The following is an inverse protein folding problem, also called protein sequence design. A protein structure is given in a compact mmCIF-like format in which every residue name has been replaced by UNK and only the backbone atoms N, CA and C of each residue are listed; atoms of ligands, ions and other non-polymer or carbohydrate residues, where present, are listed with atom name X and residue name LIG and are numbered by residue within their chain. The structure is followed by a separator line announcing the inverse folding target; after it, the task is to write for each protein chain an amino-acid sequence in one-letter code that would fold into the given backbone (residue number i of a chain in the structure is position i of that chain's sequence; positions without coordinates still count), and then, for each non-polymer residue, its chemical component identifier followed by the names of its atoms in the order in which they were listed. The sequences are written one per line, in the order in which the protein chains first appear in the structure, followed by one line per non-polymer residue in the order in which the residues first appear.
data_IF_519539403695
#
_entry.id   IF_519539403695
#
_cell.length_a   1.000
_cell.length_b   1.000
_cell.length_c   1.000
_cell.angle_alpha   90.00
_cell.angle_beta   90.00
_cell.angle_gamma   90.00
#
_symmetry.space_group_name_H-M   'P 1'
#
loop_
_entity.id
_entity.type
_entity.pdbx_description
1 polymer ?
#
# COMPACT_ATOMS: atom_id res chain seq x y z
N UNK A 1 3.29 16.34 -12.26
CA UNK A 1 4.86 16.12 -12.10
C UNK A 1 5.12 15.17 -13.43
N UNK A 2 5.95 14.99 -14.06
CA UNK A 2 5.98 14.26 -15.18
C UNK A 2 7.41 12.98 -15.00
N UNK A 3 6.53 11.97 -15.32
CA UNK A 3 6.69 10.28 -14.69
C UNK A 3 8.04 10.25 -15.28
N UNK A 4 9.30 10.98 -15.64
CA UNK A 4 10.33 10.05 -16.20
C UNK A 4 11.65 10.88 -15.36
N UNK A 5 12.33 10.01 -14.01
CA UNK A 5 13.44 10.18 -14.03
C UNK A 5 13.69 9.44 -12.60
N UNK A 6 13.59 7.94 -12.46
CA UNK A 6 14.25 7.08 -11.68
C UNK A 6 14.12 6.11 -12.23
N UNK A 7 15.39 5.67 -12.72
CA UNK A 7 15.85 4.00 -13.26
C UNK A 7 14.88 3.20 -13.50
N UNK A 8 14.63 2.09 -14.15
CA UNK A 8 14.24 0.54 -14.05
C UNK A 8 15.64 0.04 -13.09
N UNK A 9 15.30 -0.65 -11.68
CA UNK A 9 16.28 -1.76 -10.98
C UNK A 9 17.23 -1.53 -10.40
N UNK A 10 16.99 -0.07 -9.60
CA UNK A 10 18.01 -0.16 -8.07
C UNK A 10 17.20 0.96 -7.16
N UNK A 11 16.55 0.07 -6.13
CA UNK A 11 16.43 1.18 -4.78
C UNK A 11 17.70 1.30 -4.51
N UNK A 12 18.02 2.60 -4.30
CA UNK A 12 19.42 3.38 -3.63
C UNK A 12 19.71 2.74 -2.13
N UNK A 13 18.34 3.44 -1.74
CA UNK A 13 18.33 3.31 0.17
C UNK A 13 18.91 1.76 0.53
N UNK A 14 18.24 0.31 -0.27
CA UNK A 14 18.59 -0.85 0.51
C UNK A 14 20.25 -1.17 -0.02
N UNK A 15 20.50 -0.61 -1.05
CA UNK A 15 22.13 -0.57 -1.03
C UNK A 15 22.98 0.21 -0.56
N UNK A 16 23.00 1.25 -0.12
CA UNK A 16 23.81 2.22 0.24
C UNK A 16 23.67 2.54 1.83
N UNK A 17 22.49 2.39 2.40
CA UNK A 17 21.93 3.01 3.61
C UNK A 17 21.25 4.53 3.20
N UNK A 18 20.82 5.12 3.91
CA UNK A 18 19.95 6.14 3.82
C UNK A 18 19.82 6.63 5.33
N UNK A 19 19.22 7.99 5.52
CA UNK A 19 18.32 8.66 6.77
C UNK A 19 16.83 8.18 6.62
N UNK A 20 15.90 7.72 7.54
CA UNK A 20 14.70 7.76 7.72
C UNK A 20 14.27 9.35 7.35
N UNK A 21 12.82 9.19 6.75
CA UNK A 21 12.11 10.38 6.94
C UNK A 21 12.18 10.93 8.17
N UNK A 22 11.73 11.95 8.36
CA UNK A 22 11.30 12.66 9.69
C UNK A 22 9.92 12.16 9.99
N UNK A 23 9.35 12.42 10.89
CA UNK A 23 7.38 12.30 11.21
C UNK A 23 7.12 13.04 10.48
N UNK A 24 7.24 14.41 10.75
CA UNK A 24 6.21 15.29 9.43
C UNK A 24 6.45 15.03 8.34
N UNK A 25 7.14 14.58 7.66
CA UNK A 25 8.32 14.48 6.23
C UNK A 25 7.10 13.39 5.73
N UNK A 26 7.10 12.24 6.46
CA UNK A 26 6.58 10.59 6.16
C UNK A 26 4.93 11.52 6.15
N UNK A 27 4.31 12.02 7.12
CA UNK A 27 2.86 12.27 7.54
C UNK A 27 2.46 13.11 6.30
N UNK A 28 3.44 14.15 5.83
CA UNK A 28 3.27 15.25 4.59
C UNK A 28 2.90 14.04 3.22
N UNK A 29 4.34 13.11 2.99
CA UNK A 29 3.77 12.36 2.07
C UNK A 29 2.65 11.14 2.09
N UNK A 30 2.33 10.62 3.10
CA UNK A 30 1.03 10.19 3.66
C UNK A 30 -0.07 10.90 3.08
N UNK A 31 -0.29 12.37 2.95
CA UNK A 31 -1.12 13.05 3.11
C UNK A 31 -1.47 13.31 1.75
N UNK A 32 -0.49 13.55 1.02
CA UNK A 32 -0.31 12.89 -0.70
C UNK A 32 -0.88 12.23 -1.12
N UNK A 33 -0.08 11.14 -0.97
CA UNK A 33 -0.51 9.87 -1.45
C UNK A 33 -1.93 9.09 -1.44
N UNK A 34 -2.63 9.69 -0.21
CA UNK A 34 -4.08 9.22 0.44
C UNK A 34 -5.45 10.61 -0.43
N UNK A 35 -4.55 11.40 -0.81
CA UNK A 35 -5.13 12.93 -1.75
C UNK A 35 -5.39 12.18 -2.94
N UNK A 36 -4.77 11.25 -3.63
CA UNK A 36 -4.83 11.17 -5.08
C UNK A 36 -5.93 9.79 -4.88
N UNK A 37 -6.57 9.80 -3.98
CA UNK A 37 -7.35 8.63 -3.94
C UNK A 37 -8.51 9.35 -3.39
N UNK A 38 -9.96 10.13 -3.65
CA UNK A 38 -10.91 11.00 -2.90
C UNK A 38 -12.09 9.30 -2.40
N UNK A 39 -11.99 10.00 -1.51
CA UNK A 39 -12.94 9.00 -0.15
C UNK A 39 -14.24 9.41 -0.68
N UNK A 40 -14.53 7.88 -1.51
CA UNK A 40 -16.26 7.80 -1.82
C UNK A 40 -16.83 8.31 -0.83
N UNK A 41 -17.18 9.16 -0.53
CA UNK A 41 -18.33 9.52 0.45
C UNK A 41 -18.94 9.41 1.96
N UNK A 42 -19.00 9.71 3.17
CA UNK A 42 -19.33 9.32 4.45
C UNK A 42 -20.57 8.69 4.04
N UNK A 43 -20.14 6.63 4.16
CA UNK A 43 -21.51 6.26 4.07
C UNK A 43 -20.66 4.75 4.34
N UNK A 44 -20.85 3.98 5.56
CA UNK A 44 -20.40 2.19 5.82
C UNK A 44 -19.17 1.83 5.96
N UNK A 45 -18.46 1.73 7.13
CA UNK A 45 -17.13 1.59 7.35
C UNK A 45 -16.67 0.23 7.56
N UNK A 46 -17.13 -0.39 6.55
CA UNK A 46 -17.01 -1.98 6.01
C UNK A 46 -16.63 -2.70 5.05
N UNK A 47 -16.43 -1.76 4.10
CA UNK A 47 -15.81 -2.38 2.44
C UNK A 47 -15.35 -1.08 1.42
N UNK A 48 -15.16 -0.18 2.42
CA UNK A 48 -14.13 1.29 1.34
C UNK A 48 -12.70 0.49 1.56
N UNK A 49 -11.92 0.87 0.33
CA UNK A 49 -10.25 0.39 0.39
C UNK A 49 -9.81 1.53 1.60
N UNK A 50 -9.49 1.23 2.45
CA UNK A 50 -8.92 1.77 3.75
C UNK A 50 -7.75 2.86 3.01
N UNK A 51 -7.54 4.01 3.52
CA UNK A 51 -6.37 4.96 2.96
C UNK A 51 -5.01 3.72 3.51
N UNK A 52 -3.87 4.06 2.98
CA UNK A 52 -2.35 3.93 3.39
C UNK A 52 -2.48 4.54 5.01
N UNK A 53 -2.14 3.84 5.89
CA UNK A 53 -1.77 4.53 7.20
C UNK A 53 -0.26 4.35 7.37
N UNK A 54 0.63 4.75 8.47
CA UNK A 54 1.83 5.00 9.07
C UNK A 54 1.56 3.82 10.14
N UNK A 55 2.13 2.27 10.50
CA UNK A 55 1.70 1.76 11.48
C UNK A 55 2.95 0.99 11.89
N UNK A 56 3.12 1.27 13.16
CA UNK A 56 4.32 0.60 13.85
C UNK A 56 4.31 -0.85 13.69
N UNK A 57 5.70 -1.85 12.73
CA UNK A 57 5.69 -3.07 12.64
C UNK A 57 6.40 -3.69 13.13
N UNK A 58 6.03 -4.97 14.19
CA UNK A 58 6.99 -5.53 14.92
C UNK A 58 7.65 -6.57 14.15
N UNK A 59 9.46 -5.99 14.33
CA UNK A 59 9.99 -7.43 13.71
C UNK A 59 11.23 -7.89 15.10
N UNK A 60 10.49 -9.45 14.97
CA UNK A 60 10.50 -10.27 16.14
C UNK A 60 12.17 -10.00 17.23
N UNK A 61 12.12 -9.49 18.07
CA UNK A 61 13.04 -9.15 19.11
C UNK A 61 13.33 -7.76 18.73
N UNK A 62 12.59 -7.04 18.02
CA UNK A 62 13.32 -5.49 18.24
C UNK A 62 12.46 -4.38 18.57
N UNK A 63 12.43 -3.24 18.37
CA UNK A 63 11.52 -2.73 18.72
C UNK A 63 10.94 -2.10 17.35
N UNK A 64 9.55 -1.48 17.76
CA UNK A 64 8.87 -1.77 15.80
C UNK A 64 8.85 -0.65 15.47
N UNK A 65 9.66 -0.76 14.11
CA UNK A 65 9.78 0.36 12.94
C UNK A 65 8.12 0.84 12.07
N UNK A 66 8.22 1.81 11.79
CA UNK A 66 6.99 2.37 11.14
C UNK A 66 7.16 1.78 9.67
N UNK A 67 6.38 1.26 9.38
CA UNK A 67 5.50 1.13 7.88
C UNK A 67 4.23 1.56 7.31
N UNK A 68 4.11 1.66 5.74
CA UNK A 68 3.30 2.07 5.37
C UNK A 68 2.40 0.47 5.24
N UNK A 69 0.93 0.92 5.85
CA UNK A 69 0.30 -0.13 5.50
C UNK A 69 -1.19 0.15 5.05
N UNK A 70 -1.57 -0.92 3.95
CA UNK A 70 -2.43 -1.13 3.80
C UNK A 70 -3.57 -1.83 3.23
N UNK A 71 -5.00 -2.54 3.19
CA UNK A 71 -5.71 -4.12 2.99
C UNK A 71 -6.05 -3.52 1.91
N UNK A 72 -5.73 -4.69 0.74
CA UNK A 72 -6.80 -4.50 -0.48
C UNK A 72 -7.73 -6.12 -0.36
N UNK A 73 -9.08 -5.70 -0.88
CA UNK A 73 -10.05 -6.51 -0.51
C UNK A 73 -10.84 -7.12 -1.66
N UNK A 74 -10.67 -8.27 -2.11
CA UNK A 74 -11.40 -9.22 -3.36
C UNK A 74 -11.99 -10.39 -2.53
N UNK A 75 -12.77 -10.60 -3.94
CA UNK A 75 -14.44 -11.67 -3.48
C UNK A 75 -13.36 -12.85 -3.53
N UNK A 76 -12.40 -13.56 -3.77
CA UNK A 76 -11.79 -15.19 -3.67
C UNK A 76 -10.29 -14.76 -3.15
N UNK A 77 -9.94 -15.64 -2.78
CA UNK A 77 -8.59 -16.36 -2.41
C UNK A 77 -7.76 -15.72 -4.08
N UNK A 78 -8.58 -16.16 -5.41
CA UNK A 78 -7.32 -16.50 -6.78
C UNK A 78 -7.48 -15.14 -7.09
N UNK A 79 -8.35 -14.36 -6.98
CA UNK A 79 -7.63 -13.06 -6.80
C UNK A 79 -6.87 -12.18 -6.22
N UNK A 80 -6.88 -12.43 -4.75
CA UNK A 80 -6.25 -11.88 -3.50
C UNK A 80 -4.47 -12.38 -4.20
N UNK A 81 -4.44 -13.51 -4.58
CA UNK A 81 -3.48 -13.94 -4.83
C UNK A 81 -3.10 -13.65 -6.30
N UNK A 82 -3.46 -13.05 -7.18
CA UNK A 82 -3.33 -12.36 -8.47
C UNK A 82 -2.95 -11.15 -8.16
N UNK A 83 -3.31 -10.73 -7.63
CA UNK A 83 -3.05 -8.88 -7.13
C UNK A 83 -1.58 -8.97 -6.31
N UNK A 84 -1.33 -9.77 -5.23
CA UNK A 84 0.26 -10.48 -4.49
C UNK A 84 0.75 -10.50 -5.42
N UNK A 85 0.86 -11.24 -6.69
CA UNK A 85 2.04 -11.87 -7.73
C UNK A 85 1.72 -10.55 -8.43
N UNK A 86 1.15 -9.65 -8.72
CA UNK A 86 1.23 -8.59 -9.39
C UNK A 86 2.68 -7.45 -8.68
N UNK A 87 1.98 -7.38 -7.20
CA UNK A 87 2.85 -6.45 -6.48
C UNK A 87 4.68 -7.19 -6.47
N UNK A 88 4.45 -8.20 -6.17
CA UNK A 88 5.12 -9.12 -6.28
C UNK A 88 6.38 -8.48 -7.53
N UNK A 89 5.83 -8.47 -8.63
CA UNK A 89 6.62 -8.31 -10.12
C UNK A 89 7.32 -6.68 -9.97
N UNK A 90 6.28 -5.59 -9.48
CA UNK A 90 6.33 -4.48 -9.61
C UNK A 90 7.69 -4.26 -7.85
N UNK A 91 7.45 -5.15 -7.32
CA UNK A 91 8.56 -5.40 -6.07
C UNK A 91 9.88 -5.31 -6.83
N UNK A 92 10.36 -6.68 -7.71
CA UNK A 92 11.23 -6.68 -8.02
C UNK A 92 11.54 -6.20 -8.94
N UNK A 93 10.74 -5.84 -10.12
CA UNK A 93 11.43 -4.98 -11.09
C UNK A 93 11.89 -3.14 -10.55
N UNK A 94 12.02 -3.08 -9.29
CA UNK A 94 12.34 -1.62 -8.75
C UNK A 94 13.32 -2.02 -7.69
N UNK A 95 13.18 -3.50 -7.26
CA UNK A 95 14.68 -4.18 -6.01
C UNK A 95 13.76 -3.55 -4.73
N UNK A 96 12.74 -3.05 -4.66
CA UNK A 96 11.99 -2.94 -3.37
C UNK A 96 11.28 -4.24 -2.64
N UNK A 97 11.39 -4.82 -1.29
CA UNK A 97 10.47 -5.74 -1.42
C UNK A 97 8.93 -5.17 -0.36
N UNK A 98 8.09 -5.26 -0.34
CA UNK A 98 7.06 -5.38 0.88
C UNK A 98 6.72 -6.52 1.99
N UNK A 99 5.74 -6.59 2.52
CA UNK A 99 5.98 -7.82 3.34
C UNK A 99 4.19 -8.08 3.03
N UNK A 100 4.16 -9.01 1.97
CA UNK A 100 2.97 -9.47 1.71
C UNK A 100 2.07 -10.85 2.78
N UNK A 101 1.21 -10.53 3.22
CA UNK A 101 0.40 -10.98 4.08
C UNK A 101 -1.60 -11.52 3.11
N UNK A 102 -1.48 -12.40 1.97
CA UNK A 102 -2.54 -12.96 1.33
C UNK A 102 -3.30 -14.04 2.32
N UNK A 103 -4.73 -13.69 2.47
CA UNK A 103 -5.65 -14.42 2.90
C UNK A 103 -6.40 -14.55 2.23
N UNK A 104 -7.54 -15.03 2.55
CA UNK A 104 -9.30 -15.28 1.53
C UNK A 104 -10.26 -14.00 1.58
N UNK A 105 -9.74 -13.42 0.44
CA UNK A 105 -10.32 -12.19 -0.13
C UNK A 105 -9.81 -11.25 0.42
N UNK A 106 -8.42 -11.27 0.65
CA UNK A 106 -7.63 -10.03 1.11
C UNK A 106 -6.12 -10.17 1.15
N UNK A 107 -5.33 -9.05 1.00
CA UNK A 107 -4.02 -8.69 0.97
C UNK A 107 -3.71 -7.70 1.97
N UNK A 108 -3.15 -7.60 2.90
CA UNK A 108 -2.31 -6.50 3.62
C UNK A 108 -0.85 -6.54 2.73
N UNK A 109 -0.79 -5.28 2.23
CA UNK A 109 0.75 -4.73 1.96
C UNK A 109 1.41 -4.34 3.02
N UNK A 110 2.45 -3.93 3.27
CA UNK A 110 3.62 -3.09 3.79
C UNK A 110 4.99 -2.79 3.47
N UNK A 111 5.10 -1.80 3.46
CA UNK A 111 6.10 -0.93 2.90
C UNK A 111 7.12 -0.40 3.90
N UNK A 112 8.32 -0.58 4.39
CA UNK A 112 9.10 -0.45 4.84
C UNK A 112 11.07 -0.25 4.22
N UNK A 113 11.45 0.39 4.46
CA UNK A 113 13.32 0.67 4.23
C UNK A 113 13.62 -0.37 5.28
N UNK A 114 14.09 -1.93 5.08
CA UNK A 114 14.76 -2.66 6.01
C UNK A 114 16.27 -2.05 6.55
N UNK A 115 16.95 -1.29 5.54
CA UNK A 115 18.68 -0.86 5.70
C UNK A 115 18.40 -0.25 6.81
N UNK A 116 17.87 1.54 6.88
CA UNK A 116 17.51 2.31 7.80
C UNK A 116 16.08 2.24 9.06
N UNK A 117 16.03 0.88 9.02
CA UNK A 117 14.90 1.08 10.77
C UNK A 117 13.27 1.74 10.05
N UNK A 118 13.13 2.05 9.19
CA UNK A 118 11.83 3.35 8.72
C UNK A 118 11.67 3.66 7.52
N UNK A 119 10.62 4.32 7.21
CA UNK A 119 10.30 5.33 6.33
C UNK A 119 10.92 6.07 5.37
N UNK A 120 11.42 5.53 4.20
CA UNK A 120 12.06 6.06 2.79
C UNK A 120 10.59 6.46 1.98
N UNK A 121 11.69 8.04 1.11
CA UNK A 121 9.87 8.49 0.06
C UNK A 121 10.12 7.18 -0.98
N UNK A 122 10.77 6.29 -1.12
CA UNK A 122 10.56 5.51 -2.09
C UNK A 122 9.66 4.29 -1.32
N UNK A 123 9.38 3.88 0.00
CA UNK A 123 7.96 3.59 0.53
C UNK A 123 6.83 3.98 -0.18
N UNK A 124 6.56 5.17 -0.11
CA UNK A 124 5.50 6.04 -0.80
C UNK A 124 5.25 5.88 -2.42
N UNK A 125 6.52 5.48 -3.36
CA UNK A 125 6.35 5.50 -4.55
C UNK A 125 5.86 4.04 -4.65
N UNK A 126 6.55 3.49 -3.96
CA UNK A 126 5.80 1.67 -3.85
C UNK A 126 4.32 2.01 -3.24
N UNK A 127 4.06 2.15 -2.57
CA UNK A 127 2.74 2.33 -2.28
C UNK A 127 1.58 3.09 -3.30
N UNK A 128 2.24 4.05 -3.72
CA UNK A 128 1.41 4.52 -4.87
C UNK A 128 1.31 3.76 -6.09
N UNK A 129 2.27 2.75 -6.87
CA UNK A 129 2.24 1.99 -7.49
C UNK A 129 1.73 0.51 -7.05
N UNK A 130 1.91 -0.02 -5.39
CA UNK A 130 0.58 -0.60 -5.53
C UNK A 130 -0.88 0.03 -5.73
N UNK A 131 -1.13 0.89 -5.68
CA UNK A 131 -2.73 1.45 -5.67
C UNK A 131 -2.49 1.47 -7.13
N UNK A 132 -2.00 1.78 -8.37
CA UNK A 132 -1.86 1.72 -9.35
C UNK A 132 -2.61 0.04 -9.80
N UNK A 133 -1.60 -0.42 -9.22
CA UNK A 133 -2.19 -2.45 -9.75
C UNK A 133 -3.26 -3.14 -9.12
N UNK A 134 -3.34 -1.92 -8.04
CA UNK A 134 -4.85 -2.37 -7.72
C UNK A 134 -6.34 -2.13 -8.40
N UNK A 135 -5.94 -0.64 -9.25
CA UNK A 135 -6.79 0.15 -10.00
C UNK A 135 -7.21 -0.82 -11.17
N UNK A 136 -6.13 -1.74 -11.66
CA UNK A 136 -6.46 -2.39 -13.02
C UNK A 136 -7.05 -4.08 -12.44
N UNK A 137 -6.38 -4.39 -10.93
CA UNK A 137 -7.04 -5.81 -10.52
C UNK A 137 -8.79 -6.44 -10.84
N UNK A 138 -8.51 -7.14 -10.72
CA UNK A 138 -10.10 -7.87 -11.44
C UNK A 138 -10.31 -8.57 -9.87
N UNK A 139 -11.79 -8.61 -9.39
CA UNK A 139 -12.33 -9.59 -8.62
C UNK A 139 -12.34 -8.72 -7.31
N UNK A 140 -12.24 -7.55 -7.49
CA UNK A 140 -12.04 -6.37 -6.09
C UNK A 140 -14.08 -6.57 -5.39
N UNK A 141 -14.02 -6.48 -3.88
CA UNK A 141 -14.97 -5.94 -3.43
C UNK A 141 -15.58 -4.69 -4.24
N UNK A 142 -17.11 -4.79 -4.39
CA UNK A 142 -17.62 -3.45 -4.64
C UNK A 142 -18.01 -2.59 -3.16
N UNK A 143 -17.82 -1.53 -3.04
CA UNK A 143 -18.60 -1.00 -1.69
C UNK A 143 -20.08 -1.29 -2.05
N UNK A 144 -20.61 -2.34 -1.05
CA UNK A 144 -21.93 -2.77 -1.34
C UNK A 144 -22.59 -1.29 -0.89
N UNK A 145 -23.60 -0.77 -2.27
CA UNK A 145 -24.47 -0.12 -1.93
C UNK A 145 -25.33 -0.43 -1.05
N UNK A 146 -26.15 -0.11 -0.25
CA UNK A 146 -27.57 -0.76 0.64
C UNK A 146 -28.18 -0.25 -0.34
N UNK A 147 -29.13 -1.10 -1.08
CA UNK A 147 -30.34 -0.33 -1.42
C UNK A 147 -31.55 -0.47 0.04
N UNK A 148 -31.40 1.05 0.03
CA UNK A 148 -32.68 1.91 0.29
C UNK A 148 -33.43 1.56 0.05
N UNK A 149 -34.15 0.67 0.12
CA UNK A 149 -35.99 0.38 -0.57
C UNK A 149 -36.69 1.12 0.72
N UNK A 150 -37.14 2.42 -0.11
CA UNK A 150 -38.30 3.10 0.83
C UNK A 150 -39.36 2.34 0.42
N UNK A 151 -40.24 1.81 0.89
CA UNK A 151 -41.40 1.40 0.79
C UNK A 151 -42.32 2.49 0.91
N UNK A 152 -43.20 1.86 0.09
CA UNK A 152 -44.89 3.28 0.08
C UNK A 152 -45.48 2.48 0.90
#
# INVERSE_FOLDING_TARGET
MSSSSLGEGSCEPCKKGGEALSPADAQALLSELNASCPPSGPESAALQPQPWSITPRPLGGSEPIPALERTFLFRNFRHALAFTNAVGEVAEKEGHHPALLTEWGSVRVAWWTHVIGGLHRNDFIMAAKTDAVFADAPGKKKASVAATSAAQ
#
